data_IF_526653080021
#
_entry.id   IF_526653080021
#
_cell.length_a   1.000
_cell.length_b   1.000
_cell.length_c   1.000
_cell.angle_alpha   90.00
_cell.angle_beta   90.00
_cell.angle_gamma   90.00
#
_symmetry.space_group_name_H-M   'P 1'
#
loop_
_entity.id
_entity.type
_entity.pdbx_description
1 polymer ?
2 non-polymer ?
3 non-polymer ?
4 water ?
#
# COMPACT_ATOMS: atom_id res chain seq x y z
N UNK A 18 -16.97 -21.29 -6.91
CA UNK A 18 -15.86 -20.55 -7.60
C UNK A 18 -16.30 -19.20 -8.13
N UNK A 19 -15.73 -18.13 -7.57
CA UNK A 19 -16.07 -16.77 -7.94
C UNK A 19 -15.57 -16.40 -9.33
N UNK A 20 -16.10 -15.31 -9.88
CA UNK A 20 -15.62 -14.79 -11.16
C UNK A 20 -14.13 -14.47 -11.11
N UNK A 21 -13.71 -13.81 -10.03
CA UNK A 21 -12.30 -13.47 -9.82
C UNK A 21 -11.41 -14.71 -9.84
N UNK A 22 -11.86 -15.79 -9.20
CA UNK A 22 -11.14 -17.06 -9.15
C UNK A 22 -11.05 -17.74 -10.52
N UNK A 23 -12.09 -17.62 -11.33
CA UNK A 23 -12.12 -18.18 -12.68
C UNK A 23 -11.13 -17.45 -13.59
N UNK A 24 -11.10 -16.12 -13.48
CA UNK A 24 -10.16 -15.30 -14.26
C UNK A 24 -8.72 -15.62 -13.88
N UNK A 25 -8.47 -15.78 -12.57
CA UNK A 25 -7.13 -16.14 -12.07
C UNK A 25 -6.66 -17.48 -12.66
N UNK A 26 -7.54 -18.48 -12.64
CA UNK A 26 -7.26 -19.79 -13.22
C UNK A 26 -6.82 -19.68 -14.69
N UNK A 27 -7.52 -18.85 -15.45
CA UNK A 27 -7.19 -18.58 -16.86
C UNK A 27 -5.82 -17.94 -17.05
N UNK A 28 -5.52 -16.93 -16.22
CA UNK A 28 -4.25 -16.19 -16.34
C UNK A 28 -3.04 -17.06 -15.98
N UNK A 29 -3.23 -17.94 -14.99
CA UNK A 29 -2.16 -18.83 -14.53
C UNK A 29 -1.88 -19.96 -15.51
N UNK A 30 -2.90 -20.35 -16.27
CA UNK A 30 -2.75 -21.39 -17.30
C UNK A 30 -1.61 -21.08 -18.28
N UNK A 31 -1.34 -19.79 -18.49
CA UNK A 31 -0.25 -19.36 -19.37
C UNK A 31 1.15 -19.60 -18.78
N UNK A 32 1.21 -19.85 -17.47
CA UNK A 32 2.48 -20.12 -16.78
C UNK A 32 2.81 -21.60 -16.72
N UNK A 33 1.89 -22.44 -17.20
CA UNK A 33 2.04 -23.88 -17.08
C UNK A 33 2.39 -24.57 -18.39
N UNK A 34 3.18 -25.64 -18.28
CA UNK A 34 3.50 -26.49 -19.42
C UNK A 34 2.30 -27.36 -19.79
N UNK A 35 2.34 -27.94 -20.99
CA UNK A 35 1.26 -28.76 -21.56
C UNK A 35 0.71 -29.80 -20.56
N UNK A 36 1.60 -30.36 -19.76
CA UNK A 36 1.28 -31.37 -18.77
C UNK A 36 0.52 -30.83 -17.55
N UNK A 37 0.97 -29.69 -17.03
CA UNK A 37 0.49 -29.14 -15.76
C UNK A 37 -0.92 -28.54 -15.84
N UNK A 38 -1.61 -28.52 -14.69
CA UNK A 38 -2.97 -28.00 -14.59
C UNK A 38 -3.12 -27.14 -13.34
N UNK A 39 -4.11 -26.23 -13.37
CA UNK A 39 -4.49 -25.47 -12.18
C UNK A 39 -5.42 -26.34 -11.34
N UNK A 40 -4.98 -26.66 -10.12
CA UNK A 40 -5.74 -27.54 -9.24
C UNK A 40 -6.80 -26.78 -8.44
N UNK A 41 -6.41 -25.63 -7.89
CA UNK A 41 -7.32 -24.81 -7.09
C UNK A 41 -6.89 -23.35 -7.03
N UNK A 42 -7.88 -22.47 -6.89
CA UNK A 42 -7.65 -21.05 -6.57
C UNK A 42 -8.54 -20.74 -5.38
N UNK A 43 -7.93 -20.48 -4.24
CA UNK A 43 -8.65 -20.24 -2.99
C UNK A 43 -8.33 -18.88 -2.42
N UNK A 44 -9.32 -18.26 -1.78
CA UNK A 44 -9.12 -16.96 -1.15
C UNK A 44 -8.25 -17.10 0.10
N UNK A 45 -7.21 -16.27 0.19
CA UNK A 45 -6.38 -16.19 1.37
C UNK A 45 -7.07 -15.30 2.39
N UNK A 46 -6.49 -15.19 3.58
CA UNK A 46 -7.05 -14.35 4.62
C UNK A 46 -6.98 -12.86 4.29
N UNK A 47 -7.37 -12.05 5.26
CA UNK A 47 -7.22 -10.62 5.15
C UNK A 47 -8.52 -9.86 5.00
N UNK A 48 -8.39 -8.55 5.09
CA UNK A 48 -9.50 -7.61 5.03
C UNK A 48 -10.21 -7.60 3.68
N UNK A 49 -9.43 -7.55 2.60
CA UNK A 49 -9.99 -7.41 1.25
C UNK A 49 -10.13 -8.76 0.54
N UNK A 50 -10.79 -8.74 -0.61
CA UNK A 50 -10.97 -9.92 -1.44
C UNK A 50 -9.92 -10.04 -2.56
N UNK A 51 -8.77 -9.41 -2.36
CA UNK A 51 -7.74 -9.34 -3.40
C UNK A 51 -6.79 -10.54 -3.47
N UNK A 52 -6.64 -11.24 -2.35
CA UNK A 52 -5.52 -12.17 -2.19
C UNK A 52 -5.93 -13.64 -2.29
N UNK A 53 -5.19 -14.39 -3.10
CA UNK A 53 -5.51 -15.79 -3.41
C UNK A 53 -4.28 -16.66 -3.46
N UNK A 54 -4.47 -17.93 -3.10
CA UNK A 54 -3.43 -18.94 -3.27
C UNK A 54 -3.85 -19.87 -4.40
N UNK A 55 -3.00 -19.95 -5.42
CA UNK A 55 -3.26 -20.82 -6.56
C UNK A 55 -2.33 -22.01 -6.52
N UNK A 56 -2.91 -23.21 -6.61
CA UNK A 56 -2.13 -24.43 -6.61
C UNK A 56 -2.18 -25.08 -7.99
N UNK A 57 -1.00 -25.41 -8.50
CA UNK A 57 -0.86 -26.11 -9.76
C UNK A 57 -0.13 -27.44 -9.48
N UNK A 58 0.01 -28.26 -10.51
CA UNK A 58 0.66 -29.57 -10.37
C UNK A 58 1.97 -29.55 -9.57
N UNK A 59 2.89 -28.67 -9.95
CA UNK A 59 4.21 -28.61 -9.34
C UNK A 59 4.54 -27.30 -8.63
N UNK A 60 3.56 -26.40 -8.58
CA UNK A 60 3.82 -25.04 -8.14
C UNK A 60 2.66 -24.41 -7.38
N UNK A 61 3.00 -23.57 -6.41
CA UNK A 61 2.02 -22.73 -5.73
C UNK A 61 2.35 -21.28 -6.05
N UNK A 62 1.31 -20.47 -6.22
CA UNK A 62 1.48 -19.05 -6.52
C UNK A 62 0.61 -18.19 -5.61
N UNK A 63 1.17 -17.06 -5.18
CA UNK A 63 0.41 -16.02 -4.48
C UNK A 63 -0.13 -15.06 -5.51
N UNK A 64 -1.44 -14.81 -5.47
CA UNK A 64 -2.11 -13.96 -6.45
C UNK A 64 -2.73 -12.75 -5.78
N UNK A 65 -2.46 -11.56 -6.33
CA UNK A 65 -3.20 -10.37 -5.93
C UNK A 65 -3.99 -9.82 -7.10
N UNK A 66 -5.32 -9.92 -6.98
CA UNK A 66 -6.25 -9.39 -7.96
C UNK A 66 -6.59 -7.98 -7.48
N UNK A 67 -5.90 -6.98 -8.00
CA UNK A 67 -6.03 -5.60 -7.52
C UNK A 67 -6.80 -4.70 -8.49
N UNK A 68 -7.07 -5.21 -9.69
CA UNK A 68 -7.57 -4.39 -10.78
C UNK A 68 -9.03 -3.98 -10.78
N UNK A 69 -9.86 -4.65 -9.98
CA UNK A 69 -11.31 -4.42 -10.04
C UNK A 69 -11.70 -2.99 -9.69
N UNK A 70 -12.16 -2.26 -10.70
CA UNK A 70 -12.57 -0.86 -10.56
C UNK A 70 -11.47 0.12 -10.19
N UNK A 71 -10.21 -0.29 -10.32
CA UNK A 71 -9.09 0.57 -9.93
C UNK A 71 -8.28 1.12 -11.10
N UNK A 72 -8.82 0.98 -12.32
CA UNK A 72 -8.14 1.47 -13.54
C UNK A 72 -7.59 2.89 -13.41
N UNK A 73 -8.37 3.77 -12.79
CA UNK A 73 -8.03 5.19 -12.68
C UNK A 73 -7.20 5.49 -11.43
N UNK A 74 -7.11 4.52 -10.53
CA UNK A 74 -6.41 4.69 -9.25
C UNK A 74 -5.02 4.06 -9.27
N UNK A 75 -4.96 2.81 -9.73
CA UNK A 75 -3.71 2.08 -9.86
C UNK A 75 -3.40 1.96 -11.35
N UNK A 76 -2.40 2.73 -11.79
CA UNK A 76 -1.97 2.70 -13.18
C UNK A 76 -1.16 1.43 -13.40
N UNK A 77 -1.76 0.47 -14.08
CA UNK A 77 -1.21 -0.88 -14.19
C UNK A 77 0.14 -0.91 -14.90
N UNK A 78 0.27 -0.14 -15.96
CA UNK A 78 1.53 -0.08 -16.69
C UNK A 78 2.62 0.63 -15.90
N UNK A 79 2.26 1.71 -15.21
CA UNK A 79 3.20 2.37 -14.30
C UNK A 79 3.76 1.34 -13.33
N UNK A 80 2.86 0.55 -12.74
CA UNK A 80 3.24 -0.38 -11.67
C UNK A 80 3.96 -1.61 -12.18
N UNK A 81 3.67 -2.02 -13.42
CA UNK A 81 4.42 -3.12 -14.04
C UNK A 81 5.86 -2.67 -14.28
N UNK A 82 6.05 -1.45 -14.75
CA UNK A 82 7.38 -0.88 -14.89
C UNK A 82 8.06 -0.76 -13.53
N UNK A 83 7.34 -0.26 -12.54
CA UNK A 83 7.94 -0.11 -11.22
C UNK A 83 8.46 -1.42 -10.67
N UNK A 84 7.76 -2.52 -10.94
CA UNK A 84 8.23 -3.85 -10.55
C UNK A 84 9.60 -4.17 -11.15
N UNK A 85 9.71 -4.03 -12.48
CA UNK A 85 10.97 -4.35 -13.15
C UNK A 85 12.10 -3.35 -12.80
N UNK A 86 11.71 -2.12 -12.49
CA UNK A 86 12.67 -1.10 -12.05
C UNK A 86 13.18 -1.38 -10.63
N UNK A 87 12.28 -1.79 -9.74
CA UNK A 87 12.63 -1.96 -8.32
C UNK A 87 13.24 -3.32 -8.01
N UNK A 88 13.20 -4.24 -8.97
CA UNK A 88 13.60 -5.63 -8.73
C UNK A 88 14.98 -5.77 -8.08
N UNK A 89 15.97 -5.02 -8.58
CA UNK A 89 17.34 -5.21 -8.09
C UNK A 89 17.61 -4.68 -6.67
N UNK A 90 16.61 -4.05 -6.06
CA UNK A 90 16.70 -3.68 -4.64
C UNK A 90 16.59 -4.91 -3.73
N UNK A 91 16.00 -5.98 -4.26
CA UNK A 91 15.85 -7.22 -3.51
C UNK A 91 14.85 -7.16 -2.37
N UNK A 92 13.94 -6.20 -2.43
CA UNK A 92 12.97 -6.00 -1.35
C UNK A 92 11.70 -6.82 -1.53
N UNK A 93 11.18 -6.83 -2.76
CA UNK A 93 9.95 -7.55 -3.07
C UNK A 93 10.25 -9.01 -3.35
N UNK A 94 9.21 -9.85 -3.23
CA UNK A 94 9.29 -11.24 -3.64
C UNK A 94 9.29 -11.36 -5.17
N UNK A 95 9.54 -12.57 -5.66
CA UNK A 95 9.63 -12.83 -7.09
C UNK A 95 8.27 -12.74 -7.80
N UNK A 96 8.25 -12.02 -8.93
CA UNK A 96 7.07 -11.92 -9.77
C UNK A 96 7.14 -12.85 -10.98
N UNK A 97 6.04 -13.53 -11.27
CA UNK A 97 5.94 -14.39 -12.45
C UNK A 97 5.06 -13.80 -13.55
N UNK A 98 3.99 -13.12 -13.15
CA UNK A 98 3.06 -12.50 -14.08
C UNK A 98 2.50 -11.20 -13.51
N UNK A 99 2.38 -10.19 -14.38
CA UNK A 99 1.69 -8.96 -14.00
C UNK A 99 0.75 -8.62 -15.15
N UNK A 100 -0.51 -9.00 -14.98
CA UNK A 100 -1.50 -8.91 -16.04
C UNK A 100 -2.11 -7.52 -16.12
N UNK A 101 -1.82 -6.84 -17.23
CA UNK A 101 -2.32 -5.51 -17.54
C UNK A 101 -3.81 -5.49 -17.87
N UNK A 102 -4.28 -6.56 -18.50
CA UNK A 102 -5.67 -6.63 -18.95
C UNK A 102 -6.68 -6.52 -17.80
N UNK A 103 -6.44 -7.25 -16.71
CA UNK A 103 -7.37 -7.30 -15.60
C UNK A 103 -6.80 -6.73 -14.30
N UNK A 104 -5.48 -6.61 -14.22
CA UNK A 104 -4.83 -6.10 -13.01
C UNK A 104 -4.65 -7.21 -11.98
N UNK A 105 -3.80 -8.17 -12.34
CA UNK A 105 -3.57 -9.36 -11.53
C UNK A 105 -2.07 -9.66 -11.45
N UNK A 106 -1.58 -9.78 -10.22
CA UNK A 106 -0.18 -10.08 -9.96
C UNK A 106 -0.06 -11.52 -9.51
N UNK A 107 0.86 -12.25 -10.12
CA UNK A 107 1.12 -13.63 -9.74
C UNK A 107 2.58 -13.76 -9.30
N UNK A 108 2.77 -14.09 -8.02
CA UNK A 108 4.08 -14.11 -7.39
C UNK A 108 4.43 -15.48 -6.82
N UNK A 109 5.69 -15.66 -6.46
CA UNK A 109 6.12 -16.86 -5.74
C UNK A 109 5.38 -17.00 -4.42
N UNK A 110 5.12 -18.25 -4.04
CA UNK A 110 4.60 -18.57 -2.72
C UNK A 110 5.76 -19.02 -1.85
N UNK A 111 5.96 -18.32 -0.74
CA UNK A 111 6.98 -18.68 0.23
C UNK A 111 6.32 -19.49 1.33
N UNK A 112 6.68 -20.77 1.40
CA UNK A 112 6.13 -21.69 2.39
C UNK A 112 6.56 -21.32 3.80
N UNK A 113 5.61 -21.39 4.73
CA UNK A 113 5.86 -21.12 6.15
C UNK A 113 6.36 -19.71 6.41
N UNK A 114 6.00 -18.78 5.53
CA UNK A 114 6.34 -17.37 5.68
C UNK A 114 5.59 -16.77 6.85
N UNK A 115 6.24 -15.84 7.56
CA UNK A 115 5.62 -15.14 8.66
C UNK A 115 5.26 -13.71 8.22
N UNK A 116 3.97 -13.41 8.25
CA UNK A 116 3.49 -12.07 7.94
C UNK A 116 3.59 -11.22 9.19
N UNK A 117 4.21 -10.06 9.07
CA UNK A 117 4.38 -9.17 10.23
C UNK A 117 3.06 -8.49 10.59
N UNK A 118 2.96 -8.08 11.85
CA UNK A 118 1.84 -7.25 12.33
C UNK A 118 2.46 -6.12 13.16
N UNK A 119 1.63 -5.24 13.75
CA UNK A 119 2.17 -4.10 14.51
C UNK A 119 3.16 -4.49 15.60
N UNK A 120 2.84 -5.56 16.33
CA UNK A 120 3.69 -5.98 17.44
C UNK A 120 5.03 -6.52 16.96
N UNK A 121 5.00 -7.37 15.94
CA UNK A 121 6.24 -7.96 15.43
C UNK A 121 7.11 -6.94 14.68
N UNK A 122 6.48 -5.96 14.02
CA UNK A 122 7.21 -4.92 13.32
C UNK A 122 8.06 -4.09 14.29
N UNK A 123 7.55 -3.91 15.51
CA UNK A 123 8.23 -3.11 16.53
C UNK A 123 9.49 -3.76 17.10
N UNK A 124 9.66 -5.06 16.85
CA UNK A 124 10.88 -5.77 17.25
C UNK A 124 11.96 -5.75 16.17
N UNK A 125 11.66 -5.18 15.00
CA UNK A 125 12.53 -5.33 13.82
C UNK A 125 12.96 -4.03 13.17
N UNK A 126 13.09 -2.97 13.98
CA UNK A 126 13.57 -1.66 13.48
C UNK A 126 14.97 -1.80 12.88
N UNK A 127 15.77 -2.70 13.42
CA UNK A 127 17.14 -2.92 12.92
C UNK A 127 17.16 -3.37 11.46
N UNK A 128 16.07 -4.00 11.01
CA UNK A 128 15.91 -4.41 9.61
C UNK A 128 15.07 -3.42 8.80
N UNK A 129 14.01 -2.88 9.42
CA UNK A 129 13.03 -2.10 8.68
C UNK A 129 13.51 -0.68 8.36
N UNK A 130 14.25 -0.05 9.28
CA UNK A 130 14.80 1.27 8.98
C UNK A 130 15.74 1.26 7.76
N UNK A 131 16.70 0.30 7.71
CA UNK A 131 17.51 0.17 6.49
C UNK A 131 16.70 -0.11 5.23
N UNK A 132 15.62 -0.88 5.34
CA UNK A 132 14.76 -1.14 4.18
C UNK A 132 14.17 0.16 3.62
N UNK A 133 13.65 1.01 4.51
CA UNK A 133 13.07 2.27 4.06
C UNK A 133 14.13 3.20 3.48
N UNK A 134 15.33 3.17 4.07
CA UNK A 134 16.45 3.93 3.52
C UNK A 134 16.76 3.46 2.11
N UNK A 135 16.76 2.15 1.91
CA UNK A 135 17.07 1.56 0.61
C UNK A 135 16.13 2.08 -0.47
N UNK A 136 14.83 2.10 -0.19
CA UNK A 136 13.90 2.58 -1.20
C UNK A 136 14.01 4.09 -1.40
N UNK A 137 14.09 4.86 -0.32
CA UNK A 137 14.09 6.31 -0.44
C UNK A 137 15.37 6.90 -1.04
N UNK A 138 16.47 6.16 -0.95
CA UNK A 138 17.75 6.59 -1.52
C UNK A 138 18.13 5.82 -2.79
N UNK A 139 17.16 5.10 -3.36
CA UNK A 139 17.42 4.23 -4.52
C UNK A 139 17.82 5.00 -5.77
N UNK A 140 17.51 6.30 -5.81
CA UNK A 140 17.67 7.17 -6.98
C UNK A 140 16.83 6.72 -8.19
N UNK A 141 15.94 5.76 -7.96
CA UNK A 141 15.11 5.24 -9.05
C UNK A 141 13.96 6.19 -9.34
N UNK A 142 13.69 6.38 -10.62
CA UNK A 142 12.61 7.24 -11.08
C UNK A 142 11.40 6.39 -11.45
N UNK A 143 10.54 6.18 -10.47
CA UNK A 143 9.32 5.40 -10.66
C UNK A 143 8.38 6.12 -11.61
N UNK A 144 7.56 5.35 -12.30
CA UNK A 144 6.44 5.92 -13.04
C UNK A 144 5.29 6.16 -12.07
N UNK A 145 4.77 7.38 -12.10
CA UNK A 145 3.73 7.80 -11.18
C UNK A 145 4.21 8.96 -10.32
N UNK A 146 3.39 10.00 -10.25
CA UNK A 146 3.67 11.16 -9.41
C UNK A 146 2.52 11.28 -8.42
N UNK A 147 2.76 10.89 -7.17
CA UNK A 147 1.71 10.88 -6.17
C UNK A 147 1.25 12.29 -5.80
N UNK A 148 -0.04 12.52 -6.00
CA UNK A 148 -0.66 13.81 -5.76
C UNK A 148 -1.84 13.57 -4.82
N UNK A 149 -1.61 13.70 -3.50
CA UNK A 149 -2.60 13.31 -2.49
C UNK A 149 -3.95 14.01 -2.64
N UNK A 150 -3.94 15.27 -3.04
CA UNK A 150 -5.16 16.05 -3.17
C UNK A 150 -5.92 15.69 -4.44
N UNK A 151 -5.18 15.38 -5.51
CA UNK A 151 -5.78 14.79 -6.70
C UNK A 151 -6.35 13.41 -6.40
N UNK A 152 -5.68 12.66 -5.52
CA UNK A 152 -6.14 11.33 -5.14
C UNK A 152 -7.51 11.37 -4.46
N UNK A 153 -7.69 12.33 -3.55
CA UNK A 153 -8.99 12.56 -2.94
C UNK A 153 -10.07 12.75 -4.01
N UNK A 154 -9.79 13.60 -4.99
CA UNK A 154 -10.75 13.89 -6.07
C UNK A 154 -11.07 12.66 -6.92
N UNK A 155 -10.09 11.79 -7.11
CA UNK A 155 -10.31 10.56 -7.87
C UNK A 155 -11.35 9.66 -7.20
N UNK A 156 -11.21 9.47 -5.89
CA UNK A 156 -12.20 8.69 -5.13
C UNK A 156 -13.57 9.36 -5.12
N UNK A 157 -13.59 10.68 -4.99
CA UNK A 157 -14.84 11.43 -4.99
C UNK A 157 -15.62 11.25 -6.30
N UNK A 158 -14.88 11.16 -7.40
CA UNK A 158 -15.49 10.92 -8.71
C UNK A 158 -16.08 9.51 -8.81
N UNK A 159 -15.38 8.53 -8.26
CA UNK A 159 -15.79 7.13 -8.36
C UNK A 159 -16.95 6.77 -7.42
N UNK A 160 -17.02 7.44 -6.27
CA UNK A 160 -18.07 7.18 -5.28
C UNK A 160 -19.42 7.70 -5.78
N UNK A 161 -20.42 6.82 -5.78
CA UNK A 161 -21.76 7.14 -6.28
C UNK A 161 -22.61 7.85 -5.23
N UNK A 162 -22.54 7.37 -3.99
CA UNK A 162 -23.41 7.83 -2.92
C UNK A 162 -23.04 9.21 -2.39
N UNK A 163 -23.99 9.88 -1.76
CA UNK A 163 -23.68 11.06 -0.96
C UNK A 163 -22.64 10.64 0.09
N UNK A 164 -21.58 11.41 0.24
CA UNK A 164 -20.50 11.05 1.17
C UNK A 164 -21.09 10.73 2.55
N UNK A 165 -20.82 9.52 3.06
CA UNK A 165 -21.50 9.06 4.28
C UNK A 165 -20.89 9.61 5.57
N UNK A 166 -19.75 10.28 5.46
CA UNK A 166 -19.03 10.76 6.64
C UNK A 166 -19.56 12.11 7.10
N UNK A 167 -19.56 12.31 8.41
CA UNK A 167 -20.14 13.49 9.03
C UNK A 167 -19.32 14.77 8.81
N UNK A 168 -20.04 15.87 8.55
CA UNK A 168 -19.41 17.20 8.45
C UNK A 168 -18.37 17.27 7.33
N UNK A 169 -18.66 16.62 6.21
CA UNK A 169 -17.66 16.43 5.16
C UNK A 169 -17.09 17.72 4.54
N UNK A 170 -17.94 18.70 4.25
CA UNK A 170 -17.44 19.93 3.64
C UNK A 170 -16.40 20.65 4.50
N UNK A 171 -16.69 20.81 5.79
CA UNK A 171 -15.72 21.42 6.71
C UNK A 171 -14.43 20.62 6.84
N UNK A 172 -14.55 19.29 6.91
CA UNK A 172 -13.37 18.43 7.00
C UNK A 172 -12.55 18.50 5.71
N UNK A 173 -13.23 18.37 4.58
CA UNK A 173 -12.61 18.43 3.26
C UNK A 173 -11.80 19.72 3.08
N UNK A 174 -12.43 20.86 3.37
CA UNK A 174 -11.75 22.14 3.22
C UNK A 174 -10.53 22.28 4.12
N UNK A 175 -10.64 21.76 5.35
CA UNK A 175 -9.50 21.76 6.27
C UNK A 175 -8.36 20.89 5.75
N UNK A 176 -8.70 19.73 5.19
CA UNK A 176 -7.71 18.84 4.58
C UNK A 176 -7.02 19.51 3.39
N UNK A 177 -7.82 20.11 2.49
CA UNK A 177 -7.27 20.79 1.31
C UNK A 177 -6.43 22.02 1.65
N UNK A 178 -6.65 22.60 2.84
CA UNK A 178 -5.85 23.73 3.28
C UNK A 178 -4.40 23.33 3.56
N UNK A 179 -4.18 22.04 3.76
CA UNK A 179 -2.84 21.52 4.03
C UNK A 179 -1.91 21.56 2.81
N UNK A 180 -2.49 21.66 1.63
CA UNK A 180 -1.71 21.73 0.39
C UNK A 180 -0.77 22.93 0.38
N UNK A 181 -1.27 24.08 0.82
CA UNK A 181 -0.48 25.32 0.91
C UNK A 181 0.69 25.18 1.89
N UNK A 182 0.44 24.54 3.02
CA UNK A 182 1.49 24.33 4.01
C UNK A 182 2.58 23.43 3.45
N UNK A 183 2.19 22.34 2.79
CA UNK A 183 3.15 21.43 2.17
C UNK A 183 4.00 22.14 1.11
N UNK A 184 3.38 23.03 0.33
CA UNK A 184 4.11 23.82 -0.67
C UNK A 184 5.13 24.76 -0.03
N UNK A 185 4.76 25.37 1.10
CA UNK A 185 5.66 26.26 1.84
C UNK A 185 6.85 25.49 2.41
N UNK A 186 6.60 24.33 3.02
CA UNK A 186 7.66 23.49 3.57
C UNK A 186 8.58 22.98 2.47
N UNK A 187 8.00 22.73 1.30
CA UNK A 187 8.74 22.20 0.15
C UNK A 187 8.60 20.69 0.12
N UNK A 188 7.92 20.17 -0.90
CA UNK A 188 7.67 18.73 -1.03
C UNK A 188 8.80 18.07 -1.81
N UNK A 189 9.32 16.98 -1.25
CA UNK A 189 10.41 16.23 -1.88
C UNK A 189 9.84 15.15 -2.80
N UNK A 190 10.69 14.63 -3.67
CA UNK A 190 10.25 13.71 -4.71
C UNK A 190 11.21 12.52 -4.80
N UNK A 191 10.80 11.40 -4.21
CA UNK A 191 11.63 10.20 -4.16
C UNK A 191 10.76 8.96 -4.40
N UNK A 192 11.40 7.86 -4.79
CA UNK A 192 10.71 6.58 -4.92
C UNK A 192 10.15 6.15 -3.57
N UNK A 193 8.83 5.95 -3.52
CA UNK A 193 8.13 5.54 -2.28
C UNK A 193 7.27 4.31 -2.50
N UNK A 194 7.04 3.55 -1.42
CA UNK A 194 6.15 2.39 -1.45
C UNK A 194 4.68 2.81 -1.43
N UNK A 195 4.37 3.81 -0.58
CA UNK A 195 3.04 4.43 -0.46
C UNK A 195 1.98 3.71 0.40
N UNK A 196 2.26 2.47 0.82
CA UNK A 196 1.25 1.65 1.50
C UNK A 196 1.91 0.74 2.55
N UNK A 197 2.55 1.35 3.54
CA UNK A 197 3.35 0.59 4.52
C UNK A 197 2.54 0.02 5.71
N UNK A 198 1.47 -0.70 5.40
CA UNK A 198 0.80 -1.53 6.41
C UNK A 198 1.77 -2.64 6.86
N UNK A 199 1.68 -3.05 8.15
CA UNK A 199 2.67 -4.02 8.62
C UNK A 199 2.60 -5.36 7.90
N UNK A 200 1.41 -5.74 7.44
CA UNK A 200 1.24 -7.01 6.74
C UNK A 200 1.87 -7.02 5.34
N UNK A 201 2.43 -5.89 4.92
CA UNK A 201 3.23 -5.84 3.69
C UNK A 201 4.70 -6.22 3.92
N UNK A 202 5.02 -6.56 5.17
CA UNK A 202 6.33 -7.13 5.49
C UNK A 202 6.14 -8.61 5.78
N UNK A 203 6.87 -9.45 5.06
CA UNK A 203 6.81 -10.89 5.26
C UNK A 203 8.21 -11.47 5.41
N UNK A 204 8.34 -12.46 6.27
CA UNK A 204 9.64 -13.03 6.58
C UNK A 204 9.74 -14.46 6.10
N UNK A 205 10.82 -14.75 5.38
CA UNK A 205 11.18 -16.11 4.97
C UNK A 205 11.52 -16.93 6.21
N UNK A 206 11.26 -18.26 6.16
CA UNK A 206 11.69 -19.13 7.27
C UNK A 206 13.20 -19.08 7.53
N UNK A 207 13.98 -18.64 6.53
CA UNK A 207 15.43 -18.50 6.67
C UNK A 207 15.87 -17.13 7.18
N UNK A 208 14.90 -16.24 7.40
CA UNK A 208 15.17 -14.95 8.07
C UNK A 208 15.05 -13.70 7.21
N UNK A 209 15.15 -13.85 5.90
CA UNK A 209 15.05 -12.72 4.97
C UNK A 209 13.71 -12.02 5.06
N UNK A 210 13.74 -10.70 5.21
CA UNK A 210 12.54 -9.89 5.30
C UNK A 210 12.25 -9.25 3.94
N UNK A 211 11.01 -9.41 3.49
CA UNK A 211 10.54 -8.82 2.25
C UNK A 211 9.56 -7.69 2.52
N UNK A 212 9.56 -6.69 1.65
CA UNK A 212 8.52 -5.68 1.59
C UNK A 212 7.76 -5.88 0.28
N UNK A 213 6.46 -6.16 0.39
CA UNK A 213 5.66 -6.59 -0.76
C UNK A 213 4.54 -5.61 -1.10
N UNK A 214 3.81 -5.92 -2.17
CA UNK A 214 2.60 -5.20 -2.57
C UNK A 214 2.84 -3.73 -2.88
N UNK A 215 3.59 -3.52 -3.96
CA UNK A 215 4.00 -2.21 -4.41
C UNK A 215 3.00 -1.56 -5.39
N UNK A 216 1.74 -2.00 -5.34
CA UNK A 216 0.72 -1.51 -6.29
C UNK A 216 0.50 -0.01 -6.28
N UNK A 217 0.80 0.64 -5.16
CA UNK A 217 0.61 2.08 -5.03
C UNK A 217 1.90 2.87 -5.22
N UNK A 218 3.01 2.17 -5.46
CA UNK A 218 4.33 2.82 -5.50
C UNK A 218 4.37 3.97 -6.51
N UNK A 219 5.05 5.04 -6.12
CA UNK A 219 5.00 6.29 -6.85
C UNK A 219 6.08 7.22 -6.32
N UNK A 220 6.39 8.25 -7.09
CA UNK A 220 7.26 9.32 -6.61
C UNK A 220 6.47 10.20 -5.65
N UNK A 221 7.03 10.42 -4.47
CA UNK A 221 6.36 11.17 -3.40
C UNK A 221 7.38 11.67 -2.38
N UNK A 222 6.91 12.42 -1.39
CA UNK A 222 7.75 12.80 -0.27
C UNK A 222 7.93 11.59 0.64
N UNK A 223 9.18 11.23 0.98
CA UNK A 223 9.39 10.08 1.86
C UNK A 223 8.66 10.13 3.20
N UNK A 224 8.32 11.32 3.68
CA UNK A 224 7.59 11.43 4.93
C UNK A 224 6.18 10.82 4.84
N UNK A 225 5.67 10.66 3.62
CA UNK A 225 4.43 9.90 3.42
C UNK A 225 4.61 8.46 3.90
N UNK A 226 5.71 7.84 3.47
CA UNK A 226 5.99 6.45 3.86
C UNK A 226 6.18 6.32 5.37
N UNK A 227 6.88 7.27 5.97
CA UNK A 227 7.08 7.24 7.42
C UNK A 227 5.75 7.38 8.16
N UNK A 228 4.92 8.32 7.71
CA UNK A 228 3.58 8.49 8.26
C UNK A 228 2.77 7.21 8.19
N UNK A 229 2.83 6.52 7.05
CA UNK A 229 2.09 5.28 6.87
C UNK A 229 2.56 4.17 7.79
N UNK A 230 3.87 3.96 7.85
CA UNK A 230 4.44 2.97 8.77
C UNK A 230 3.96 3.22 10.20
N UNK A 231 4.09 4.47 10.63
CA UNK A 231 3.76 4.87 11.99
C UNK A 231 2.27 4.72 12.27
N UNK A 232 1.44 5.23 11.35
CA UNK A 232 0.00 5.24 11.54
C UNK A 232 -0.61 3.85 11.47
N UNK A 233 -0.19 3.06 10.48
CA UNK A 233 -0.76 1.74 10.27
C UNK A 233 -0.41 0.73 11.37
N UNK A 234 0.69 0.96 12.06
CA UNK A 234 1.07 0.09 13.18
C UNK A 234 0.87 0.75 14.55
N UNK A 235 0.24 1.93 14.55
CA UNK A 235 -0.03 2.70 15.77
C UNK A 235 1.19 2.81 16.68
N UNK A 236 2.28 3.32 16.11
CA UNK A 236 3.50 3.57 16.86
C UNK A 236 3.24 4.55 18.00
N UNK A 237 3.83 4.28 19.15
CA UNK A 237 3.86 5.24 20.25
C UNK A 237 4.86 6.34 19.89
N UNK A 238 4.85 7.43 20.67
CA UNK A 238 5.86 8.47 20.49
C UNK A 238 7.28 7.93 20.63
N UNK A 239 7.49 7.01 21.57
CA UNK A 239 8.80 6.39 21.79
C UNK A 239 9.25 5.59 20.56
N UNK A 240 8.31 4.86 19.97
CA UNK A 240 8.61 4.06 18.78
C UNK A 240 8.88 4.94 17.56
N UNK A 241 8.11 6.02 17.41
CA UNK A 241 8.37 6.98 16.33
C UNK A 241 9.77 7.60 16.45
N UNK A 242 10.11 8.08 17.65
CA UNK A 242 11.40 8.72 17.87
C UNK A 242 12.57 7.75 17.65
N UNK A 243 12.43 6.53 18.15
CA UNK A 243 13.46 5.51 17.99
C UNK A 243 13.61 5.13 16.52
N UNK A 244 12.50 4.93 15.82
CA UNK A 244 12.57 4.59 14.41
C UNK A 244 13.23 5.71 13.59
N UNK A 245 12.82 6.95 13.85
CA UNK A 245 13.38 8.10 13.14
C UNK A 245 14.88 8.22 13.38
N UNK A 246 15.32 7.95 14.61
CA UNK A 246 16.76 7.98 14.91
C UNK A 246 17.54 6.99 14.04
N UNK A 247 16.99 5.79 13.88
CA UNK A 247 17.58 4.75 13.02
C UNK A 247 17.53 5.14 11.53
N UNK A 248 16.40 5.70 11.11
CA UNK A 248 16.15 5.95 9.69
C UNK A 248 16.84 7.21 9.15
N UNK A 249 16.89 8.25 9.97
CA UNK A 249 17.46 9.55 9.60
C UNK A 249 18.91 9.41 9.14
N UNK A 250 19.21 10.05 8.01
CA UNK A 250 20.57 10.18 7.50
C UNK A 250 20.61 11.44 6.65
N UNK A 251 21.77 11.82 6.14
CA UNK A 251 21.84 13.02 5.30
C UNK A 251 20.93 12.90 4.06
N UNK A 252 20.90 11.71 3.47
CA UNK A 252 20.07 11.47 2.29
C UNK A 252 18.62 11.13 2.61
N UNK A 253 18.34 10.86 3.89
CA UNK A 253 16.97 10.64 4.36
C UNK A 253 16.62 11.57 5.54
N UNK A 254 16.50 12.89 5.26
CA UNK A 254 16.14 13.81 6.33
C UNK A 254 14.72 13.57 6.84
N UNK A 255 14.44 14.03 8.06
CA UNK A 255 13.15 13.83 8.70
C UNK A 255 12.46 15.17 8.98
N UNK A 256 11.16 15.21 8.71
CA UNK A 256 10.29 16.34 9.05
C UNK A 256 9.09 15.84 9.84
N UNK A 257 9.03 16.17 11.13
CA UNK A 257 7.93 15.77 11.99
C UNK A 257 6.60 16.36 11.52
N UNK A 258 6.63 17.61 11.06
CA UNK A 258 5.40 18.26 10.60
C UNK A 258 4.82 17.59 9.36
N UNK A 259 5.68 17.21 8.41
CA UNK A 259 5.23 16.51 7.21
C UNK A 259 4.59 15.17 7.58
N UNK A 260 5.20 14.45 8.52
CA UNK A 260 4.64 13.20 8.99
C UNK A 260 3.22 13.42 9.52
N UNK A 261 3.05 14.44 10.36
CA UNK A 261 1.74 14.75 10.93
C UNK A 261 0.70 15.05 9.85
N UNK A 262 1.11 15.83 8.86
CA UNK A 262 0.23 16.19 7.74
C UNK A 262 -0.16 14.97 6.90
N UNK A 263 0.82 14.13 6.58
CA UNK A 263 0.55 12.96 5.76
C UNK A 263 -0.33 11.91 6.45
N UNK A 264 -0.25 11.83 7.79
CA UNK A 264 -1.17 10.98 8.55
C UNK A 264 -2.62 11.40 8.30
N UNK A 265 -2.88 12.70 8.31
CA UNK A 265 -4.23 13.22 8.06
C UNK A 265 -4.68 12.92 6.63
N UNK A 266 -3.77 13.11 5.68
CA UNK A 266 -4.10 12.86 4.27
C UNK A 266 -4.39 11.38 4.03
N UNK A 267 -3.63 10.52 4.69
CA UNK A 267 -3.83 9.07 4.58
C UNK A 267 -5.17 8.62 5.15
N UNK A 268 -5.51 9.09 6.35
CA UNK A 268 -6.80 8.74 6.93
C UNK A 268 -7.96 9.21 6.04
N UNK A 269 -7.82 10.38 5.44
CA UNK A 269 -8.83 10.91 4.53
C UNK A 269 -8.95 10.03 3.29
N UNK A 270 -7.82 9.81 2.63
CA UNK A 270 -7.79 9.02 1.40
C UNK A 270 -8.30 7.59 1.61
N UNK A 271 -7.78 6.90 2.62
CA UNK A 271 -8.20 5.51 2.85
C UNK A 271 -9.64 5.38 3.37
N UNK A 272 -10.17 6.43 4.01
CA UNK A 272 -11.59 6.43 4.36
C UNK A 272 -12.46 6.50 3.09
N UNK A 273 -11.99 7.22 2.07
CA UNK A 273 -12.73 7.33 0.82
C UNK A 273 -12.61 6.04 -0.01
N UNK A 274 -11.40 5.48 -0.02
CA UNK A 274 -11.17 4.14 -0.55
C UNK A 274 -12.17 3.12 0.01
N UNK A 275 -12.43 3.21 1.32
CA UNK A 275 -13.35 2.29 1.99
C UNK A 275 -14.75 2.39 1.41
N UNK A 276 -15.25 3.61 1.26
CA UNK A 276 -16.58 3.84 0.70
C UNK A 276 -16.70 3.20 -0.69
N UNK A 277 -15.69 3.44 -1.53
CA UNK A 277 -15.69 2.90 -2.89
C UNK A 277 -15.68 1.37 -2.90
N UNK A 278 -14.82 0.78 -2.06
CA UNK A 278 -14.75 -0.68 -1.97
C UNK A 278 -16.07 -1.29 -1.49
N UNK A 279 -16.74 -0.60 -0.57
CA UNK A 279 -18.02 -1.11 -0.07
C UNK A 279 -19.12 -0.99 -1.11
N UNK A 280 -19.06 0.04 -1.96
CA UNK A 280 -20.01 0.18 -3.08
C UNK A 280 -19.92 -0.99 -4.06
N UNK A 281 -18.75 -1.62 -4.12
CA UNK A 281 -18.55 -2.78 -4.97
C UNK A 281 -18.90 -4.11 -4.29
N UNK A 282 -19.38 -4.03 -3.05
CA UNK A 282 -19.94 -5.19 -2.38
C UNK A 282 -19.21 -5.73 -1.16
N UNK A 283 -18.04 -5.17 -0.85
CA UNK A 283 -17.32 -5.58 0.36
C UNK A 283 -17.88 -4.90 1.60
N UNK A 284 -17.55 -5.45 2.77
CA UNK A 284 -18.06 -4.97 4.05
C UNK A 284 -16.89 -4.84 5.01
N UNK A 285 -16.45 -3.59 5.25
CA UNK A 285 -15.34 -3.35 6.17
C UNK A 285 -15.82 -2.72 7.48
N UNK A 286 -17.12 -2.82 7.74
CA UNK A 286 -17.70 -2.30 8.98
C UNK A 286 -17.36 -0.85 9.20
N UNK A 287 -16.88 -0.53 10.40
CA UNK A 287 -16.52 0.85 10.76
C UNK A 287 -15.07 1.23 10.46
N UNK A 288 -14.37 0.42 9.66
CA UNK A 288 -12.99 0.73 9.30
C UNK A 288 -12.82 2.16 8.77
N UNK A 289 -13.64 2.53 7.79
CA UNK A 289 -13.55 3.84 7.16
C UNK A 289 -14.00 4.96 8.08
N UNK A 290 -15.11 4.73 8.77
CA UNK A 290 -15.66 5.67 9.75
C UNK A 290 -14.61 6.07 10.78
N UNK A 291 -13.90 5.06 11.30
CA UNK A 291 -12.87 5.28 12.31
C UNK A 291 -11.63 5.99 11.78
N UNK A 292 -11.22 5.66 10.56
CA UNK A 292 -10.10 6.38 9.96
C UNK A 292 -10.46 7.84 9.73
N UNK A 293 -11.68 8.08 9.26
CA UNK A 293 -12.15 9.44 9.04
C UNK A 293 -12.15 10.26 10.34
N UNK A 294 -12.66 9.66 11.42
CA UNK A 294 -12.66 10.31 12.72
C UNK A 294 -11.24 10.63 13.20
N UNK A 295 -10.28 9.76 12.87
CA UNK A 295 -8.89 10.00 13.21
C UNK A 295 -8.30 11.17 12.41
N UNK A 296 -8.77 11.36 11.17
CA UNK A 296 -8.42 12.55 10.39
C UNK A 296 -8.94 13.80 11.09
N UNK A 297 -10.18 13.73 11.57
CA UNK A 297 -10.80 14.83 12.32
C UNK A 297 -9.98 15.17 13.57
N UNK A 298 -9.61 14.13 14.32
CA UNK A 298 -8.76 14.26 15.50
C UNK A 298 -7.40 14.88 15.16
N UNK A 299 -6.79 14.39 14.07
CA UNK A 299 -5.51 14.89 13.61
C UNK A 299 -5.55 16.37 13.22
N UNK A 300 -6.62 16.78 12.55
CA UNK A 300 -6.80 18.18 12.17
C UNK A 300 -6.84 19.09 13.39
N UNK A 301 -7.56 18.67 14.44
CA UNK A 301 -7.66 19.45 15.67
C UNK A 301 -6.31 19.55 16.38
N UNK A 302 -5.59 18.43 16.45
CA UNK A 302 -4.28 18.38 17.12
C UNK A 302 -3.24 19.19 16.36
N UNK A 303 -3.31 19.16 15.03
CA UNK A 303 -2.41 19.91 14.18
C UNK A 303 -2.61 21.41 14.34
N UNK A 304 -3.87 21.85 14.33
CA UNK A 304 -4.22 23.26 14.50
C UNK A 304 -4.31 23.68 15.95
X LIG B 1 -5.91 1.31 3.90
X LIG B 1 -6.59 0.16 3.46
X LIG B 1 -6.41 0.12 1.95
X LIG B 1 -4.97 0.07 1.70
X LIG B 1 -3.98 0.71 2.55
X LIG B 1 -4.50 1.06 3.94
X LIG B 1 -4.53 -0.61 0.49
X LIG B 1 -4.45 -2.12 0.77
X LIG B 1 -4.37 -2.93 -0.68
X LIG B 1 -3.02 -2.81 -1.25
X LIG B 1 -4.67 -4.36 -0.45
X LIG B 1 -5.36 -2.34 -1.62
X LIG C 1 -1.65 -8.02 2.17
X LIG C 1 -2.24 -6.73 1.66
X LIG C 1 -2.51 -8.74 3.18
X LIG C 1 -0.19 -7.92 2.55
X LIG C 1 -1.64 -9.00 0.90
X LIG C 1 -0.61 -9.97 0.74
X LIG C 1 -0.67 -10.98 1.87
X LIG C 1 -0.51 -12.31 1.36
X LIG C 1 0.44 -10.75 2.89
X LIG C 1 -0.07 -10.13 4.07
X LIG C 1 0.99 -12.14 3.19
X LIG C 1 0.40 -12.67 4.37
X LIG C 1 0.57 -13.00 2.02
X LIG C 1 1.71 -13.21 1.08
X LIG C 1 2.12 -12.34 0.13
X LIG C 1 3.18 -12.83 -0.56
X LIG C 1 3.46 -14.03 -0.05
X LIG C 1 4.47 -15.08 -0.33
X LIG C 1 5.38 -14.91 -1.32
X LIG C 1 4.43 -16.21 0.42
X LIG C 1 3.52 -16.38 1.40
X LIG C 1 2.58 -15.46 1.70
X LIG C 1 2.50 -14.29 1.03
#
# INVERSE_FOLDING_TARGET
MGSSHHHHHHSSGLVPRGSHMEKIIKEKISSLLSQEEEVLSVEQLGGMTNQNYLAKTTNKQYIVKFFGKGTEKLINRQDEKYNLELLKDLGLDVKNYLFDIEAGIKVNEYIESAITLDSTSIKTKFDKIAPILQTIHTSAKELRGEFAPFEEIKKYESLIEEQIPYANYESVRNAVFSLEKRLADLGVDRKSCHIDLVPENFIESPQGRLYLIDWEYSSMNDPMWDLAALFLESEFTSQEEETFLSHYESDQTPVSHEKIAIYKILQDTIWSLWTVYKEEQGEDFGDYGVNRYQRAVKGLASYGGSDEK
MES O1 C2 C3 N4 C5 C6 C7 C8 S O1S O2S O3S
AMP P O1P O2P O3P O5' C5' C4' O4' C3' O3' C2' O2' C1' N9 C8 N7 C5 C6 N6 N1 C2 N3 C4
#
